data_IF_102465118904
#
_entry.id   IF_102465118904
#
_cell.length_a   1.000
_cell.length_b   1.000
_cell.length_c   1.000
_cell.angle_alpha   90.00
_cell.angle_beta   90.00
_cell.angle_gamma   90.00
#
_symmetry.space_group_name_H-M   'P 1'
#
loop_
_entity.id
_entity.type
_entity.pdbx_description
1 polymer ?
#
# COMPACT_ATOMS: atom_id res chain seq x y z
N UNK A 1 -3.32 -74.74 -9.61
CA UNK A 1 -3.11 -73.49 -8.89
C UNK A 1 -3.08 -72.43 -10.01
N UNK A 2 -3.91 -71.51 -9.97
CA UNK A 2 -4.00 -70.04 -10.38
C UNK A 2 -4.24 -69.06 -9.54
N UNK A 3 -2.71 -68.43 -9.80
CA UNK A 3 -2.49 -67.29 -9.20
C UNK A 3 -3.16 -66.40 -9.99
N UNK A 4 -4.03 -65.46 -9.10
CA UNK A 4 -4.88 -64.25 -9.27
C UNK A 4 -3.87 -62.90 -9.04
N UNK A 5 -3.16 -62.43 -10.43
CA UNK A 5 -2.77 -61.16 -10.09
C UNK A 5 -3.68 -60.15 -9.83
N UNK A 6 -3.60 -59.22 -8.40
CA UNK A 6 -4.62 -58.33 -8.32
C UNK A 6 -3.39 -57.28 -8.62
N UNK A 7 -3.84 -56.82 -9.85
CA UNK A 7 -3.25 -55.61 -10.38
C UNK A 7 -4.12 -54.29 -9.93
N UNK A 8 -3.65 -53.92 -8.75
CA UNK A 8 -4.04 -52.63 -8.10
C UNK A 8 -3.53 -51.45 -8.89
N UNK A 9 -4.64 -51.04 -9.70
CA UNK A 9 -4.35 -49.95 -10.43
C UNK A 9 -4.39 -48.63 -8.94
N UNK A 10 -3.52 -47.88 -8.75
CA UNK A 10 -3.02 -46.97 -7.91
C UNK A 10 -3.79 -45.90 -8.46
N UNK A 11 -4.95 -45.14 -8.60
CA UNK A 11 -5.45 -43.92 -9.02
C UNK A 11 -4.93 -42.61 -8.63
N UNK A 12 -3.23 -42.49 -9.19
CA UNK A 12 -2.88 -41.33 -8.12
C UNK A 12 -3.79 -40.54 -8.31
N UNK A 13 -4.67 -39.75 -7.71
CA UNK A 13 -5.30 -38.49 -8.25
C UNK A 13 -4.47 -36.96 -7.66
N UNK A 14 -3.85 -36.56 -9.21
CA UNK A 14 -3.55 -35.49 -9.43
C UNK A 14 -3.93 -34.03 -8.66
N UNK A 15 -3.80 -34.03 -7.42
CA UNK A 15 -4.52 -32.07 -6.83
C UNK A 15 -3.85 -31.18 -7.48
N UNK A 16 -4.29 -30.67 -8.74
CA UNK A 16 -4.03 -29.33 -9.52
C UNK A 16 -4.82 -28.78 -8.55
N UNK A 17 -3.89 -28.29 -7.71
CA UNK A 17 -3.67 -26.73 -6.73
C UNK A 17 -4.40 -25.51 -7.93
N UNK A 18 -5.60 -25.35 -8.51
CA UNK A 18 -5.53 -23.79 -8.68
C UNK A 18 -5.57 -23.11 -7.95
N UNK A 19 -4.49 -22.76 -7.89
CA UNK A 19 -4.17 -21.34 -7.55
C UNK A 19 -4.63 -20.03 -8.15
N UNK A 20 -5.62 -19.66 -7.49
CA UNK A 20 -5.93 -18.24 -7.98
C UNK A 20 -5.63 -16.82 -7.63
N UNK A 21 -5.78 -15.53 -8.77
CA UNK A 21 -4.42 -15.07 -8.85
C UNK A 21 -4.22 -14.63 -7.23
N UNK A 22 -3.21 -14.45 -6.81
CA UNK A 22 -2.02 -14.20 -5.52
C UNK A 22 -2.64 -12.33 -5.28
N UNK A 23 -3.51 -12.35 -4.78
CA UNK A 23 -3.68 -11.14 -4.45
C UNK A 23 -2.36 -10.39 -3.90
N UNK A 24 -1.82 -9.53 -4.70
CA UNK A 24 -0.40 -8.58 -3.77
C UNK A 24 -1.21 -8.95 -2.17
N UNK A 25 -0.60 -8.90 -1.41
CA UNK A 25 -0.60 -8.35 0.21
C UNK A 25 -0.49 -6.49 -0.28
N UNK A 26 -1.42 -5.54 0.63
CA UNK A 26 -1.16 -4.70 0.89
C UNK A 26 0.07 -4.68 1.48
N UNK A 27 1.05 -3.50 0.84
CA UNK A 27 2.50 -3.15 0.87
C UNK A 27 1.89 -2.10 2.21
N UNK A 28 3.18 -1.24 3.17
CA UNK A 28 2.95 -0.23 4.08
C UNK A 28 4.55 0.08 3.35
N UNK A 29 3.97 1.65 3.14
CA UNK A 29 4.79 2.41 2.15
C UNK A 29 4.88 3.98 2.89
N UNK A 30 5.97 4.31 3.26
CA UNK A 30 6.89 5.71 3.98
C UNK A 30 6.29 6.76 3.42
N UNK A 31 5.98 7.92 3.88
CA UNK A 31 6.58 9.05 3.01
C UNK A 31 6.98 9.95 4.76
N UNK A 32 8.03 10.54 4.13
CA UNK A 32 8.73 11.08 5.19
C UNK A 32 8.55 12.89 5.23
N UNK A 33 8.40 13.37 6.14
CA UNK A 33 8.72 15.24 6.18
C UNK A 33 9.88 15.65 6.93
N UNK A 34 10.31 15.97 6.10
CA UNK A 34 11.49 16.48 6.83
C UNK A 34 11.63 17.79 6.09
N UNK A 35 12.34 18.86 6.79
CA UNK A 35 13.10 19.99 6.19
C UNK A 35 12.08 21.00 5.08
N UNK A 36 11.28 20.94 5.78
CA UNK A 36 9.73 21.55 5.25
C UNK A 36 9.26 20.97 3.53
N UNK A 37 9.78 19.91 3.60
CA UNK A 37 9.39 19.37 2.30
C UNK A 37 9.12 17.80 2.73
N UNK A 38 8.35 17.42 2.02
CA UNK A 38 7.50 16.06 1.23
C UNK A 38 8.69 15.09 1.02
N UNK A 39 9.24 14.24 1.59
CA UNK A 39 10.27 13.17 1.13
C UNK A 39 10.01 12.53 -0.26
N UNK A 40 10.34 11.74 -0.68
CA UNK A 40 10.19 10.33 -1.96
C UNK A 40 9.07 9.75 -1.61
N UNK A 41 7.74 10.12 -2.74
CA UNK A 41 6.94 9.06 -2.77
C UNK A 41 7.31 8.06 -3.63
N UNK A 42 6.93 7.23 -2.84
CA UNK A 42 6.64 5.54 -3.48
C UNK A 42 5.74 5.48 -4.73
N UNK A 43 5.94 4.39 -5.74
CA UNK A 43 5.00 3.76 -6.40
C UNK A 43 3.61 2.72 -5.14
N UNK A 44 2.61 3.46 -5.33
CA UNK A 44 1.36 2.77 -4.61
C UNK A 44 0.60 1.84 -5.55
N UNK A 45 0.00 1.11 -4.67
CA UNK A 45 -1.17 0.14 -5.49
C UNK A 45 -2.21 0.77 -4.30
N UNK A 46 -3.69 0.59 -5.16
CA UNK A 46 -4.55 0.41 -4.52
C UNK A 46 -4.86 -0.70 -2.91
N UNK A 47 -4.74 -0.38 -1.82
CA UNK A 47 -5.27 -1.07 -0.85
C UNK A 47 -3.95 -0.74 0.19
N UNK A 48 -3.04 -0.21 -0.68
CA UNK A 48 -1.84 -0.08 0.19
C UNK A 48 -2.06 1.01 1.75
N UNK A 49 -1.06 0.71 2.87
CA UNK A 49 -0.91 1.38 3.65
C UNK A 49 0.19 2.63 3.57
N UNK A 50 -0.44 3.86 3.85
CA UNK A 50 0.86 5.27 3.58
C UNK A 50 0.76 5.25 5.20
N UNK A 51 2.08 4.91 5.78
CA UNK A 51 2.53 5.86 6.96
C UNK A 51 3.35 7.42 6.74
N UNK A 52 2.68 8.26 7.00
CA UNK A 52 3.08 9.18 6.93
C UNK A 52 3.59 10.27 8.26
N UNK A 53 5.11 10.29 7.62
CA UNK A 53 6.33 10.65 9.51
C UNK A 53 6.63 11.84 9.19
N UNK A 54 6.04 12.70 10.27
CA UNK A 54 6.22 13.68 10.10
C UNK A 54 8.23 14.03 11.29
N UNK A 55 9.14 14.13 10.79
CA UNK A 55 10.45 14.34 11.24
C UNK A 55 10.70 15.73 11.73
N UNK A 56 10.06 16.39 11.46
CA UNK A 56 10.20 18.01 11.62
C UNK A 56 9.45 18.72 13.12
N UNK A 57 9.88 19.20 13.72
CA UNK A 57 9.60 20.25 14.51
C UNK A 57 8.65 21.21 13.93
N UNK A 58 8.26 21.18 13.02
CA UNK A 58 6.70 22.05 12.15
C UNK A 58 5.77 21.08 12.87
N UNK A 59 4.71 21.76 12.56
CA UNK A 59 3.12 21.38 12.12
C UNK A 59 3.10 21.12 11.09
N UNK A 60 2.40 19.85 10.20
CA UNK A 60 2.59 19.77 9.22
C UNK A 60 1.21 19.14 9.14
N UNK A 61 0.62 18.92 7.57
CA UNK A 61 -0.62 17.98 7.35
C UNK A 61 -0.05 17.54 6.07
N UNK A 62 -0.71 16.34 5.38
CA UNK A 62 -0.71 15.53 4.26
C UNK A 62 -2.26 15.86 3.62
N UNK A 63 -2.73 16.70 2.69
CA UNK A 63 -4.05 17.15 2.81
C UNK A 63 -4.01 17.19 0.80
N UNK A 64 -5.13 16.21 0.85
CA UNK A 64 -5.54 15.62 -0.65
C UNK A 64 -6.22 16.79 -1.44
N UNK A 65 -5.88 17.68 -2.16
CA UNK A 65 -6.63 18.43 -3.02
C UNK A 65 -7.91 17.82 -3.55
N UNK A 66 -8.18 16.67 -3.72
CA UNK A 66 -9.40 16.53 -4.11
C UNK A 66 -10.43 15.48 -3.10
N UNK A 67 -9.49 16.35 -1.66
CA UNK A 67 -10.21 15.73 -0.34
C UNK A 67 -10.66 14.35 0.16
N UNK A 68 -10.06 13.24 -0.53
CA UNK A 68 -9.98 11.84 -0.34
C UNK A 68 -9.23 11.56 1.04
N UNK A 69 -8.16 12.19 1.25
CA UNK A 69 -7.47 12.48 3.12
C UNK A 69 -7.47 13.76 3.69
N UNK A 70 -7.26 14.00 4.70
CA UNK A 70 -6.17 15.33 5.44
C UNK A 70 -6.06 14.58 6.63
N UNK A 71 -4.72 14.74 6.70
CA UNK A 71 -3.72 13.54 7.71
C UNK A 71 -3.10 15.12 8.24
N UNK A 72 -3.43 15.02 10.06
CA UNK A 72 -2.77 15.91 10.69
C UNK A 72 -1.78 15.64 11.28
N UNK A 73 -0.54 16.12 10.87
CA UNK A 73 1.23 15.27 11.65
C UNK A 73 1.58 16.63 12.50
N UNK A 74 1.08 16.48 13.91
CA UNK A 74 2.04 17.44 14.65
C UNK A 74 3.32 16.58 14.48
N UNK A 75 4.52 17.97 15.51
CA UNK A 75 5.32 17.51 15.47
C UNK A 75 5.85 15.84 15.73
N UNK A 76 7.36 15.22 14.83
CA UNK A 76 7.75 14.14 15.85
C UNK A 76 6.40 12.77 15.61
N UNK A 77 5.47 13.48 14.54
CA UNK A 77 4.32 11.98 14.48
C UNK A 77 4.27 11.47 13.76
N UNK A 78 3.89 10.55 13.69
CA UNK A 78 3.10 9.21 12.83
C UNK A 78 1.49 9.28 12.62
N UNK A 79 1.41 8.74 11.08
CA UNK A 79 -0.15 8.68 10.96
C UNK A 79 -0.19 7.62 9.71
N UNK A 80 -0.80 6.83 9.94
CA UNK A 80 -1.32 5.78 8.73
C UNK A 80 -2.71 5.81 7.89
N UNK A 81 -2.56 5.71 6.80
CA UNK A 81 -3.70 5.93 5.74
C UNK A 81 -3.45 4.64 4.43
N UNK A 82 -5.29 4.15 4.45
CA UNK A 82 -4.94 3.40 3.35
C UNK A 82 -5.67 3.97 2.11
N UNK A 83 -4.73 3.71 1.15
CA UNK A 83 -5.02 4.08 -0.55
C UNK A 83 -6.59 3.16 -0.80
N UNK A 84 -7.81 3.73 -1.28
CA UNK A 84 -8.60 2.92 -1.81
C UNK A 84 -8.52 2.70 -3.02
N UNK A 85 -8.41 3.66 -3.86
CA UNK A 85 -8.72 3.96 -5.35
C UNK A 85 -7.13 4.41 -6.25
N UNK A 86 -7.28 4.05 -7.57
CA UNK A 86 -6.25 3.94 -8.22
C UNK A 86 -6.39 5.29 -8.82
N UNK A 87 -5.56 6.37 -9.45
CA UNK A 87 -5.17 7.11 -9.97
C UNK A 87 -3.98 8.15 -9.06
N UNK A 88 -4.20 9.25 -9.64
CA UNK A 88 -3.21 10.26 -9.11
C UNK A 88 -3.54 11.51 -8.53
N UNK A 89 -3.26 12.05 -7.59
CA UNK A 89 -3.90 12.68 -6.12
C UNK A 89 -2.74 13.34 -5.54
N UNK A 90 -2.72 14.62 -5.84
CA UNK A 90 -1.94 15.60 -5.51
C UNK A 90 -2.21 15.93 -4.01
N UNK A 91 -1.43 16.51 -3.74
CA UNK A 91 -1.68 16.76 -2.00
C UNK A 91 -0.11 17.44 -1.60
N UNK A 92 -1.08 18.30 -0.32
CA UNK A 92 -0.03 19.66 0.13
C UNK A 92 0.15 19.71 1.55
N UNK A 93 0.68 20.59 2.14
CA UNK A 93 0.53 21.05 3.49
C UNK A 93 -0.26 22.06 3.98
N UNK A 94 -1.43 21.87 4.45
CA UNK A 94 -1.98 23.34 4.90
C UNK A 94 -1.31 24.45 5.48
N UNK A 95 -0.59 24.33 6.46
CA UNK A 95 0.36 25.27 6.98
C UNK A 95 1.06 25.60 6.28
N UNK A 96 2.01 25.53 5.09
CA UNK A 96 3.00 25.23 4.30
C UNK A 96 2.66 24.94 2.94
N UNK A 97 1.57 25.60 2.33
CA UNK A 97 1.12 25.27 1.07
C UNK A 97 2.08 25.48 -0.26
N UNK A 98 3.26 25.97 -0.48
CA UNK A 98 4.56 25.82 -0.87
C UNK A 98 4.83 23.86 -0.80
N UNK A 99 4.83 23.36 0.07
CA UNK A 99 5.07 21.41 0.01
C UNK A 99 3.62 21.31 -0.61
N UNK A 100 3.97 20.38 -1.29
CA UNK A 100 3.71 19.87 -2.58
C UNK A 100 3.95 18.21 -2.73
N UNK A 101 2.95 17.20 -3.22
CA UNK A 101 3.17 16.18 -3.82
C UNK A 101 2.21 15.78 -4.58
N UNK A 102 3.07 14.48 -5.45
CA UNK A 102 1.52 13.46 -6.19
C UNK A 102 1.57 11.96 -5.75
N UNK A 103 0.70 11.33 -5.21
CA UNK A 103 0.60 10.39 -5.35
C UNK A 103 0.41 9.23 -6.32
N UNK A 104 0.88 8.42 -6.97
CA UNK A 104 0.67 7.59 -8.11
C UNK A 104 -0.05 6.15 -7.86
N UNK A 105 -1.15 5.93 -7.74
CA UNK A 105 -1.78 4.82 -7.01
C UNK A 105 -2.07 3.71 -8.21
N UNK A 106 -1.85 2.59 -8.43
CA UNK A 106 -1.50 2.00 -9.60
C UNK A 106 -2.88 0.71 -9.02
N UNK A 107 -3.23 0.30 -9.67
CA UNK A 107 -4.26 -0.73 -9.21
C UNK A 107 -4.18 -1.87 -9.11
#
# INVERSE_FOLDING_TARGET
>A
MRALFRILAALAFAWFAIGGPASAAAANREIIIAKMQFGAVPTLHAGDVITWRNDDIFHHTATARDKSFDVDLPPKSERNITVKQAGKVDFYCRFHPVMTGTLDIEP
#
